data_IF_824859015024
#
_entry.id   IF_824859015024
#
_cell.length_a   1.000
_cell.length_b   1.000
_cell.length_c   1.000
_cell.angle_alpha   90.00
_cell.angle_beta   90.00
_cell.angle_gamma   90.00
#
_symmetry.space_group_name_H-M   'P 1'
#
loop_
_entity.id
_entity.type
_entity.pdbx_description
1 polymer ?
#
# COMPACT_ATOMS: atom_id res chain seq x y z
N UNK A 1 38.22 -9.04 -2.87
CA UNK A 1 36.85 -8.95 -2.90
C UNK A 1 36.25 -10.02 -1.44
N UNK A 2 36.06 -8.96 -0.45
CA UNK A 2 35.86 -9.43 1.22
C UNK A 2 34.11 -10.01 1.11
N UNK A 3 34.40 -11.62 1.84
CA UNK A 3 33.09 -11.71 2.22
C UNK A 3 32.10 -11.35 2.79
N UNK A 4 32.02 -10.08 3.20
CA UNK A 4 31.28 -9.60 3.80
C UNK A 4 30.46 -8.60 2.83
N UNK A 5 31.07 -8.12 1.46
CA UNK A 5 30.48 -7.85 0.62
C UNK A 5 29.35 -8.74 -0.47
N UNK A 6 29.56 -10.01 0.11
CA UNK A 6 28.83 -10.80 -0.69
C UNK A 6 27.67 -10.90 0.02
N UNK A 7 27.95 -11.06 1.82
CA UNK A 7 27.05 -11.30 2.57
C UNK A 7 25.71 -10.19 3.18
N UNK A 8 26.21 -8.93 2.35
CA UNK A 8 24.83 -7.75 2.36
C UNK A 8 24.37 -7.76 1.08
N UNK A 9 24.94 -8.44 -0.07
CA UNK A 9 24.16 -8.44 -1.56
C UNK A 9 23.38 -9.63 -1.64
N UNK A 10 23.66 -10.57 -0.53
CA UNK A 10 22.71 -11.31 -0.47
C UNK A 10 21.70 -11.09 0.38
N UNK A 11 22.15 -10.37 1.43
CA UNK A 11 20.91 -9.90 2.41
C UNK A 11 20.00 -8.74 1.89
N UNK A 12 20.30 -7.62 1.46
CA UNK A 12 19.58 -6.77 0.46
C UNK A 12 18.57 -7.68 -0.63
N UNK A 13 19.41 -8.64 -1.34
CA UNK A 13 18.41 -9.15 -2.35
C UNK A 13 17.48 -10.49 -1.83
N UNK A 14 17.29 -10.47 -0.34
CA UNK A 14 16.23 -11.97 0.32
C UNK A 14 15.40 -10.05 0.54
N UNK A 15 15.51 -9.50 1.49
CA UNK A 15 14.41 -8.24 1.62
C UNK A 15 13.66 -7.49 0.29
N UNK A 16 14.34 -7.51 -0.69
CA UNK A 16 13.78 -7.32 -1.64
C UNK A 16 12.77 -8.04 -2.12
N UNK A 17 13.30 -8.94 -2.36
CA UNK A 17 12.73 -10.34 -2.77
C UNK A 17 11.29 -10.85 -1.60
N UNK A 18 11.47 -10.51 -0.46
CA UNK A 18 10.36 -10.50 0.33
C UNK A 18 9.08 -9.19 0.17
N UNK A 19 10.03 -8.31 0.26
CA UNK A 19 8.82 -6.67 -0.26
C UNK A 19 8.06 -7.59 -1.68
N UNK A 20 8.46 -7.80 -2.39
CA UNK A 20 8.15 -8.05 -3.54
C UNK A 20 7.21 -8.87 -3.51
N UNK A 21 7.29 -10.19 -2.83
CA UNK A 21 6.70 -11.27 -2.46
C UNK A 21 5.35 -10.53 -1.48
N UNK A 22 5.05 -9.81 -0.64
CA UNK A 22 4.47 -9.12 -0.26
C UNK A 22 3.55 -8.33 -0.82
N UNK A 23 4.06 -7.02 -1.69
CA UNK A 23 3.27 -6.44 -2.87
C UNK A 23 3.06 -7.17 -3.52
N UNK A 24 3.25 -8.34 -4.17
CA UNK A 24 2.52 -9.06 -4.86
C UNK A 24 1.02 -9.93 -4.66
N UNK A 25 0.82 -10.36 -3.11
CA UNK A 25 0.12 -10.43 -2.30
C UNK A 25 -0.97 -9.92 -2.13
N UNK A 26 -0.72 -8.90 -1.99
CA UNK A 26 -2.02 -7.13 -1.45
C UNK A 26 -2.16 -7.00 -2.90
N UNK A 27 -1.48 -7.11 -4.26
CA UNK A 27 -1.90 -6.64 -5.53
C UNK A 27 -3.00 -7.75 -5.79
N UNK A 28 -2.89 -9.63 -5.20
CA UNK A 28 -3.67 -10.67 -5.54
C UNK A 28 -4.93 -9.85 -4.66
N UNK A 29 -5.06 -9.59 -3.52
CA UNK A 29 -5.79 -9.25 -2.90
C UNK A 29 -6.70 -7.77 -3.12
N UNK A 30 -6.19 -7.22 -3.98
CA UNK A 30 -7.16 -5.61 -4.77
C UNK A 30 -7.59 -6.19 -5.74
N UNK A 31 -7.20 -7.16 -6.70
CA UNK A 31 -7.87 -7.76 -7.96
C UNK A 31 -9.02 -8.80 -7.44
N UNK A 32 -8.66 -9.46 -6.47
CA UNK A 32 -9.99 -10.38 -5.83
C UNK A 32 -11.32 -9.14 -5.30
N UNK A 33 -11.12 -7.97 -4.44
CA UNK A 33 -11.52 -7.27 -4.40
C UNK A 33 -12.11 -6.36 -5.85
N UNK A 34 -11.31 -6.27 -6.48
CA UNK A 34 -12.12 -5.78 -7.58
C UNK A 34 -13.03 -6.82 -8.74
N UNK A 35 -12.64 -7.83 -8.16
CA UNK A 35 -13.80 -8.57 -9.16
C UNK A 35 -15.12 -9.11 -8.20
N UNK A 36 -15.08 -8.69 -6.75
CA UNK A 36 -16.15 -8.20 -6.04
C UNK A 36 -16.69 -7.72 -6.40
N UNK A 37 -16.55 -6.17 -6.74
CA UNK A 37 -17.21 -4.87 -6.97
C UNK A 37 -17.82 -5.42 -8.85
N UNK A 38 -16.91 -5.69 -9.27
CA UNK A 38 -17.63 -5.87 -10.60
C UNK A 38 -18.70 -6.68 -10.81
N UNK A 39 -18.67 -8.04 -9.79
CA UNK A 39 -19.96 -9.04 -9.57
C UNK A 39 -20.69 -7.86 -8.88
N UNK A 40 -21.15 -6.94 -7.84
CA UNK A 40 -21.95 -6.82 -7.68
C UNK A 40 -22.44 -5.75 -8.21
N UNK A 41 -21.67 -4.61 -9.47
CA UNK A 41 -22.30 -3.90 -10.60
C UNK A 41 -23.15 -4.87 -11.16
N UNK A 42 -22.45 -6.54 -11.57
CA UNK A 42 -23.00 -6.77 -13.11
C UNK A 42 -24.43 -7.70 -12.12
N UNK A 43 -24.79 -7.84 -11.26
CA UNK A 43 -25.59 -8.07 -10.32
C UNK A 43 -26.51 -6.69 -10.40
N UNK A 44 -26.60 -5.76 -10.07
CA UNK A 44 -27.34 -4.64 -10.24
C UNK A 44 -28.20 -4.21 -11.53
N UNK A 45 -27.06 -4.61 -12.43
CA UNK A 45 -27.57 -4.47 -13.97
C UNK A 45 -28.63 -5.09 -14.62
N UNK A 46 -28.13 -6.75 -14.25
CA UNK A 46 -29.14 -7.88 -14.72
C UNK A 46 -30.39 -7.72 -13.99
N UNK A 47 -30.68 -7.53 -12.72
CA UNK A 47 -31.78 -7.11 -11.80
C UNK A 47 -32.86 -5.77 -12.05
N UNK A 48 -32.71 -5.50 -13.82
CA UNK A 48 -33.55 -4.60 -14.04
C UNK A 48 -33.57 -3.45 -13.89
N UNK A 49 -32.26 -2.85 -12.96
CA UNK A 49 -32.45 -1.68 -12.76
C UNK A 49 -32.37 -0.43 -13.74
N UNK A 50 -32.77 -0.40 -15.44
CA UNK A 50 -33.18 0.65 -15.99
C UNK A 50 -34.70 1.43 -15.72
N UNK A 51 -35.01 1.15 -14.69
CA UNK A 51 -36.39 1.55 -14.00
C UNK A 51 -36.24 2.02 -12.91
N UNK A 52 -36.19 3.58 -12.33
CA UNK A 52 -35.90 3.85 -11.09
C UNK A 52 -37.19 4.36 -10.77
N UNK A 53 -38.11 3.25 -10.40
CA UNK A 53 -39.43 3.44 -9.73
C UNK A 53 -38.95 3.46 -8.07
N UNK A 54 -39.78 3.57 -7.41
CA UNK A 54 -39.98 4.00 -5.66
C UNK A 54 -39.30 2.56 -4.93
N UNK A 55 -39.80 1.59 -5.71
CA UNK A 55 -39.25 -0.17 -4.95
C UNK A 55 -37.98 -0.03 -5.35
N UNK A 56 -36.93 -0.16 -6.08
CA UNK A 56 -35.82 0.18 -6.28
C UNK A 56 -34.74 0.56 -5.87
N UNK A 57 -34.92 1.37 -5.34
CA UNK A 57 -34.11 2.62 -4.38
C UNK A 57 -33.78 1.74 -2.98
N UNK A 58 -34.28 1.00 -2.00
CA UNK A 58 -33.47 0.22 -0.91
C UNK A 58 -32.37 -0.73 -1.23
N UNK A 59 -32.66 -1.47 -2.59
CA UNK A 59 -32.28 -2.60 -2.89
C UNK A 59 -30.64 -1.53 -3.33
N UNK A 60 -30.78 -0.76 -4.26
CA UNK A 60 -29.73 -0.06 -4.91
C UNK A 60 -28.79 1.07 -3.51
N UNK A 61 -29.56 0.68 -2.57
CA UNK A 61 -28.26 1.46 -1.07
C UNK A 61 -27.89 0.42 -0.53
N UNK A 62 -28.54 -0.98 -0.40
CA UNK A 62 -28.20 -2.07 0.18
C UNK A 62 -26.68 -2.62 -0.56
N UNK A 63 -26.76 -2.29 -1.78
CA UNK A 63 -25.45 -2.91 -2.69
C UNK A 63 -24.43 -1.91 -1.89
N UNK A 64 -24.51 -0.69 -2.22
CA UNK A 64 -23.52 0.55 -2.32
C UNK A 64 -23.03 0.42 -0.87
N UNK A 65 -23.65 0.58 0.12
CA UNK A 65 -23.18 0.16 1.71
C UNK A 65 -22.60 -0.95 2.08
N UNK A 66 -23.19 -1.97 1.29
CA UNK A 66 -21.75 -3.41 1.30
C UNK A 66 -20.71 -3.03 0.62
N UNK A 67 -21.07 -2.24 -0.78
CA UNK A 67 -19.53 -2.05 -1.62
C UNK A 67 -18.70 -1.10 -0.95
N UNK A 68 -19.34 0.14 -0.12
CA UNK A 68 -18.59 1.51 1.17
C UNK A 68 -17.99 0.67 2.22
N UNK A 69 -18.67 -0.51 2.85
CA UNK A 69 -18.27 -1.29 4.30
C UNK A 69 -16.86 -1.82 3.57
N UNK A 70 -16.70 -2.64 2.59
CA UNK A 70 -15.77 -3.44 1.50
C UNK A 70 -14.83 -2.86 1.13
N UNK A 71 -14.75 -1.27 0.84
CA UNK A 71 -13.81 -0.37 0.64
C UNK A 71 -13.12 0.18 2.18
N UNK A 72 -14.16 0.46 2.77
CA UNK A 72 -13.16 0.84 4.50
C UNK A 72 -12.58 -0.19 4.72
N UNK A 73 -12.48 -1.91 4.53
CA UNK A 73 -11.88 -3.01 5.35
C UNK A 73 -10.79 -2.88 4.39
N UNK A 74 -10.20 -2.24 3.44
CA UNK A 74 -9.18 -2.41 2.32
C UNK A 74 -7.86 -1.72 3.34
N UNK A 75 -7.00 -2.46 3.79
CA UNK A 75 -5.78 -1.45 4.10
C UNK A 75 -4.48 -2.39 2.73
N UNK A 76 -3.28 -1.67 2.82
CA UNK A 76 -2.34 -1.61 1.91
C UNK A 76 -1.29 -1.74 2.80
N UNK A 77 -0.87 -2.38 3.56
CA UNK A 77 0.01 -2.46 4.47
C UNK A 77 1.65 -2.74 4.31
N UNK A 78 1.59 -3.88 2.77
CA UNK A 78 3.01 -3.41 2.28
C UNK A 78 3.25 -2.12 1.39
N UNK A 79 2.31 -1.69 1.05
CA UNK A 79 2.47 -0.33 0.02
C UNK A 79 2.88 0.69 1.49
N UNK A 80 2.38 0.33 2.36
CA UNK A 80 2.96 1.63 3.15
C UNK A 80 3.82 1.61 3.37
N UNK A 81 4.38 0.25 3.87
CA UNK A 81 5.70 0.19 4.36
C UNK A 81 6.85 0.65 3.46
N UNK A 82 6.44 0.19 1.95
CA UNK A 82 7.41 0.92 1.04
C UNK A 82 7.02 2.18 0.48
N UNK A 83 6.02 3.21 1.02
CA UNK A 83 6.36 4.43 0.78
C UNK A 83 6.80 5.25 2.17
N UNK A 84 6.98 4.20 2.88
CA UNK A 84 7.84 4.92 4.48
C UNK A 84 9.22 4.23 4.15
N UNK A 85 9.67 3.53 3.05
CA UNK A 85 11.45 3.27 2.67
C UNK A 85 11.36 4.55 2.23
N UNK A 86 10.99 4.50 1.15
CA UNK A 86 11.10 5.43 -0.19
C UNK A 86 11.28 6.78 0.60
N UNK A 87 10.12 7.27 1.10
CA UNK A 87 10.27 8.55 2.57
C UNK A 87 11.65 8.31 2.67
N UNK A 88 12.13 7.05 3.84
CA UNK A 88 13.40 7.68 4.48
C UNK A 88 14.33 7.50 3.94
N UNK A 89 14.50 6.97 2.31
CA UNK A 89 15.54 6.86 1.33
C UNK A 89 15.64 8.80 0.75
N UNK A 90 14.93 9.30 0.81
CA UNK A 90 14.99 10.53 0.15
C UNK A 90 15.78 11.63 1.10
N UNK A 91 15.22 11.32 2.42
CA UNK A 91 16.05 11.91 3.56
C UNK A 91 17.67 11.57 3.82
N UNK A 92 17.87 10.22 3.40
CA UNK A 92 19.11 9.89 3.40
C UNK A 92 19.51 10.41 2.60
N UNK A 93 19.23 10.52 1.13
CA UNK A 93 20.21 11.20 -0.01
C UNK A 93 19.64 12.50 0.11
N UNK A 94 18.96 13.17 0.78
CA UNK A 94 19.38 14.73 1.37
C UNK A 94 20.03 14.96 2.66
N UNK A 95 20.39 13.88 3.53
CA UNK A 95 21.97 14.40 4.27
C UNK A 95 22.89 14.00 3.71
N UNK A 96 23.00 13.13 2.56
CA UNK A 96 24.68 13.12 2.35
C UNK A 96 24.84 14.58 1.14
N UNK A 97 23.78 14.90 0.60
CA UNK A 97 23.59 16.46 0.05
C UNK A 97 24.15 17.66 0.71
N UNK A 98 23.58 17.59 2.21
CA UNK A 98 23.50 18.60 2.80
C UNK A 98 25.06 18.81 3.56
N UNK A 99 26.05 18.31 3.27
CA UNK A 99 27.34 18.02 3.62
C UNK A 99 27.66 18.95 4.83
N UNK A 100 26.35 18.55 5.86
CA UNK A 100 26.26 19.14 7.35
C UNK A 100 26.71 18.35 8.31
N UNK A 101 28.04 17.83 9.17
CA UNK A 101 27.82 16.88 9.94
C UNK A 101 27.15 17.13 11.30
N UNK A 102 26.76 18.34 11.48
CA UNK A 102 26.15 18.58 12.77
C UNK A 102 24.42 18.13 12.82
N UNK A 103 24.18 17.65 11.25
CA UNK A 103 22.58 17.70 11.03
C UNK A 103 23.12 16.00 10.78
N UNK A 104 23.70 15.69 10.39
CA UNK A 104 23.80 14.06 9.55
C UNK A 104 23.10 13.22 10.66
N UNK A 105 23.23 12.81 11.84
CA UNK A 105 22.84 12.20 12.39
C UNK A 105 21.32 12.28 12.56
N UNK A 106 21.18 13.55 13.16
CA UNK A 106 19.70 13.88 13.24
C UNK A 106 18.92 13.51 12.03
N UNK A 107 19.32 13.51 11.01
CA UNK A 107 18.53 13.60 9.30
C UNK A 107 18.35 12.03 9.71
N UNK A 108 19.42 11.39 9.72
CA UNK A 108 19.31 9.88 9.48
C UNK A 108 18.40 9.32 10.78
N UNK A 109 18.47 9.60 12.17
CA UNK A 109 17.59 9.06 12.82
C UNK A 109 16.07 9.60 12.62
N UNK A 110 15.78 10.79 11.53
CA UNK A 110 14.56 10.75 11.24
C UNK A 110 14.04 10.13 10.08
N UNK A 111 14.97 9.30 9.41
CA UNK A 111 14.77 8.71 8.41
C UNK A 111 14.44 7.20 8.85
N UNK A 112 15.25 6.68 10.04
CA UNK A 112 14.73 5.41 10.64
C UNK A 112 13.13 5.43 11.31
N UNK A 113 13.43 6.87 11.64
CA UNK A 113 11.65 6.65 12.19
C UNK A 113 10.32 7.03 11.24
N UNK A 114 10.72 7.28 10.12
CA UNK A 114 9.80 6.81 8.87
C UNK A 114 10.03 5.59 8.44
N UNK A 115 10.88 4.67 8.51
CA UNK A 115 10.63 3.39 8.06
C UNK A 115 9.78 2.42 9.63
N UNK A 116 9.57 3.48 10.82
CA UNK A 116 8.91 2.70 11.63
C UNK A 116 7.71 2.95 11.29
N UNK A 117 7.08 3.39 10.75
CA UNK A 117 5.78 4.37 10.38
C UNK A 117 5.04 5.46 11.35
N UNK A 118 6.01 6.27 11.69
CA UNK A 118 5.66 7.65 12.31
C UNK A 118 5.07 8.36 11.83
N UNK A 119 3.61 8.48 11.52
CA UNK A 119 3.25 9.85 11.03
C UNK A 119 3.60 11.40 11.95
N UNK A 120 3.91 12.15 10.65
CA UNK A 120 4.16 13.29 11.82
C UNK A 120 2.90 14.34 11.52
#
# INVERSE_FOLDING_TARGET
MCSASLDAAIKTGNMLADQNAQLAAENAGLKVFGDKLYSMYKGLETSGGGFHDEQSIPYQQAALDAAMSAFEEIETPATDAFLAEVRAQGVEMFADDLLCPDLDSTIREFAEQLRKGVQS
#
